data_IF_946792184042
#
_entry.id   IF_946792184042
#
_cell.length_a   1.000
_cell.length_b   1.000
_cell.length_c   1.000
_cell.angle_alpha   90.00
_cell.angle_beta   90.00
_cell.angle_gamma   90.00
#
_symmetry.space_group_name_H-M   'P 1'
#
loop_
_entity.id
_entity.type
_entity.pdbx_description
1 polymer ?
#
# COMPACT_ATOMS: atom_id res chain seq x y z
N UNK A 1 4.13 -6.92 0.74
CA UNK A 1 2.55 -6.56 1.82
C UNK A 1 3.39 -5.55 2.30
N UNK A 2 2.78 -4.08 2.33
CA UNK A 2 2.98 -3.15 2.91
C UNK A 2 1.72 -1.98 3.45
N UNK A 3 1.94 -1.18 4.47
CA UNK A 3 1.08 -0.48 4.75
C UNK A 3 0.98 1.17 4.33
N UNK A 4 -0.07 1.47 3.44
CA UNK A 4 -0.24 3.06 3.45
C UNK A 4 -0.94 3.59 4.34
N UNK A 5 -0.57 4.55 4.39
CA UNK A 5 -1.11 6.02 5.43
C UNK A 5 -1.86 7.13 4.21
N UNK A 6 -3.34 7.15 4.34
CA UNK A 6 -4.18 8.35 3.57
C UNK A 6 -4.78 9.40 4.34
N UNK A 7 -4.41 10.25 4.50
CA UNK A 7 -4.70 11.68 5.02
C UNK A 7 -5.51 12.45 4.67
N UNK A 8 -6.53 12.59 5.08
CA UNK A 8 -7.92 13.86 4.04
C UNK A 8 -7.45 14.83 4.93
N UNK A 9 -6.57 15.91 3.90
CA UNK A 9 -6.31 16.89 4.61
C UNK A 9 -6.75 18.06 3.41
N UNK A 10 -6.31 19.57 3.67
CA UNK A 10 -6.73 20.51 2.55
C UNK A 10 -5.81 19.48 1.33
N UNK A 11 -6.53 20.26 -0.01
CA UNK A 11 -6.32 20.51 -1.23
C UNK A 11 -4.76 20.54 -1.62
N UNK A 12 -3.73 19.03 -1.85
CA UNK A 12 -2.58 19.10 -2.08
C UNK A 12 -2.61 19.71 -4.06
N UNK A 13 -2.89 20.66 -4.13
CA UNK A 13 -2.32 20.64 -5.30
C UNK A 13 -2.24 22.51 -5.97
N UNK A 14 -2.04 22.67 -7.36
CA UNK A 14 -2.42 24.22 -7.60
C UNK A 14 -3.38 23.87 -8.87
N UNK A 15 -4.17 25.14 -8.42
CA UNK A 15 -5.65 25.42 -9.59
C UNK A 15 -5.13 26.65 -10.31
N UNK A 16 -5.39 26.68 -11.85
CA UNK A 16 -4.90 28.03 -12.42
C UNK A 16 -6.56 28.38 -12.49
N UNK A 17 -7.04 29.73 -12.34
CA UNK A 17 -8.56 30.14 -11.91
C UNK A 17 -8.24 31.66 -12.20
N UNK A 18 -8.68 32.44 -12.82
CA UNK A 18 -9.02 33.51 -13.13
C UNK A 18 -9.38 34.59 -12.01
N UNK A 19 -10.17 33.73 -11.23
CA UNK A 19 -10.71 34.32 -10.05
C UNK A 19 -10.11 33.85 -8.73
N UNK A 20 -10.20 34.48 -7.57
CA UNK A 20 -9.55 33.55 -6.24
C UNK A 20 -10.97 32.88 -5.84
N UNK A 21 -10.99 31.48 -5.78
CA UNK A 21 -11.02 30.75 -5.11
C UNK A 21 -11.70 30.53 -3.58
N UNK A 22 -12.24 30.26 -2.84
CA UNK A 22 -12.02 29.48 -1.48
C UNK A 22 -12.30 28.22 -1.77
N UNK A 23 -11.66 27.16 -1.16
CA UNK A 23 -11.78 25.62 -1.20
C UNK A 23 -12.10 25.64 0.13
N UNK A 24 -13.49 24.80 0.91
CA UNK A 24 -13.25 24.92 1.91
C UNK A 24 -12.54 23.34 2.56
N UNK A 25 -11.81 23.60 3.37
CA UNK A 25 -11.01 22.29 3.89
C UNK A 25 -10.71 21.38 4.99
N UNK A 26 -11.13 20.68 5.40
CA UNK A 26 -11.57 19.82 6.23
C UNK A 26 -10.96 20.32 7.10
N UNK A 27 -11.52 20.43 8.90
CA UNK A 27 -11.12 20.91 10.60
C UNK A 27 -10.08 20.26 10.47
N UNK A 28 -9.83 18.83 10.09
CA UNK A 28 -9.45 17.55 11.18
C UNK A 28 -8.22 17.17 10.09
N UNK A 29 -7.42 15.80 10.39
CA UNK A 29 -7.03 14.89 9.80
C UNK A 29 -7.59 13.61 9.95
N UNK A 30 -8.23 13.15 9.33
CA UNK A 30 -8.91 11.97 9.00
C UNK A 30 -7.59 11.16 8.40
N UNK A 31 -8.04 10.01 9.02
CA UNK A 31 -6.54 8.69 8.53
C UNK A 31 -7.63 7.76 7.62
N UNK A 32 -7.29 7.34 6.91
CA UNK A 32 -7.43 6.12 6.14
C UNK A 32 -6.23 5.41 6.18
N UNK A 33 -6.42 4.15 6.85
CA UNK A 33 -5.04 3.24 6.97
C UNK A 33 -5.52 2.14 5.59
N UNK A 34 -4.87 1.50 4.53
CA UNK A 34 -4.54 0.42 3.88
C UNK A 34 -3.29 -0.51 4.39
N UNK A 35 -3.89 -1.68 4.63
CA UNK A 35 -2.79 -2.72 5.16
C UNK A 35 -3.00 -3.37 3.54
N UNK A 36 -2.34 -3.76 2.45
CA UNK A 36 -2.22 -4.49 1.24
C UNK A 36 -1.29 -5.53 0.92
N UNK A 37 -1.60 -6.67 0.22
CA UNK A 37 -0.94 -7.68 -0.43
C UNK A 37 -1.22 -7.55 -1.34
N UNK A 38 -0.13 -7.32 -2.84
CA UNK A 38 -0.13 -7.63 -3.90
C UNK A 38 0.44 -9.34 -4.53
N UNK A 39 -0.35 -9.56 -5.29
CA UNK A 39 -0.09 -10.18 -6.17
C UNK A 39 1.34 -10.10 -6.94
N UNK A 40 2.70 -10.52 -7.35
CA UNK A 40 3.61 -10.16 -8.04
C UNK A 40 3.14 -10.56 -9.61
N UNK A 41 2.15 -11.48 -9.66
CA UNK A 41 1.71 -12.13 -11.00
C UNK A 41 0.42 -11.84 -11.95
N UNK A 42 -0.03 -11.72 -10.66
CA UNK A 42 -1.60 -11.30 -11.50
C UNK A 42 -1.94 -10.24 -11.23
N UNK A 43 -1.16 -9.16 -10.67
CA UNK A 43 -1.28 -8.17 -10.01
C UNK A 43 -2.84 -7.78 -9.23
N UNK A 44 -3.33 -8.21 -8.62
CA UNK A 44 -4.20 -8.27 -8.18
C UNK A 44 -3.89 -7.85 -6.62
N UNK A 45 -4.59 -7.12 -5.93
CA UNK A 45 -4.34 -6.54 -4.26
C UNK A 45 -5.42 -7.11 -3.56
N UNK A 46 -5.26 -7.84 -2.20
CA UNK A 46 -6.13 -7.83 -1.29
C UNK A 46 -5.78 -6.74 -0.21
N UNK A 47 -6.42 -6.30 0.15
CA UNK A 47 -6.70 -5.39 1.35
C UNK A 47 -7.40 -5.61 2.39
N UNK A 48 -6.63 -5.01 4.09
CA UNK A 48 -7.86 -4.61 4.88
C UNK A 48 -7.11 -2.94 5.46
N UNK A 49 -8.56 -2.06 5.33
CA UNK A 49 -8.48 -1.47 5.75
C UNK A 49 -9.15 -0.79 7.16
N UNK A 50 -8.57 0.33 8.25
CA UNK A 50 -9.04 0.81 9.00
C UNK A 50 -8.60 2.17 8.91
N UNK A 51 -9.44 2.83 10.10
CA UNK A 51 -9.32 4.40 10.01
C UNK A 51 -8.67 4.83 11.50
N UNK A 52 -8.24 3.61 12.84
CA UNK A 52 -7.62 3.88 13.42
C UNK A 52 -6.08 3.36 13.13
N UNK A 53 -5.49 2.16 13.19
CA UNK A 53 -3.78 1.99 13.45
C UNK A 53 -3.65 0.44 12.89
N UNK A 54 -2.59 0.60 11.85
CA UNK A 54 -2.40 -1.13 10.98
C UNK A 54 -1.55 -1.41 12.96
N UNK A 55 -1.74 -2.83 13.10
CA UNK A 55 -1.18 -3.29 14.34
C UNK A 55 -1.39 -5.37 13.76
N UNK A 56 -0.78 -5.73 14.77
CA UNK A 56 -0.78 -7.12 14.08
C UNK A 56 -2.10 -8.20 13.89
N UNK A 57 -3.06 -7.81 14.44
CA UNK A 57 -4.63 -7.43 14.32
C UNK A 57 -5.17 -7.78 12.79
N UNK A 58 -4.42 -6.31 12.54
CA UNK A 58 -4.59 -6.27 11.02
C UNK A 58 -3.54 -7.22 10.04
N UNK A 59 -2.34 -7.67 10.00
CA UNK A 59 -1.84 -8.11 9.55
C UNK A 59 -2.53 -9.55 9.67
N UNK A 60 -3.03 -10.70 10.85
CA UNK A 60 -3.48 -11.60 10.54
C UNK A 60 -5.31 -11.50 10.24
N UNK A 61 -5.85 -10.13 10.06
CA UNK A 61 -7.08 -10.11 8.84
C UNK A 61 -6.77 -10.34 7.77
N UNK A 62 -5.86 -9.65 7.37
CA UNK A 62 -5.12 -9.61 6.24
C UNK A 62 -4.75 -11.42 5.53
N UNK A 63 -4.12 -11.85 6.35
CA UNK A 63 -3.70 -12.90 5.38
C UNK A 63 -5.05 -13.77 6.22
N UNK A 64 -5.96 -14.15 6.47
CA UNK A 64 -6.90 -14.64 6.77
C UNK A 64 -7.65 -14.55 5.48
N UNK A 65 -7.89 -13.20 4.85
CA UNK A 65 -8.03 -12.94 3.64
C UNK A 65 -7.67 -13.83 2.56
N UNK A 66 -6.53 -13.37 2.90
CA UNK A 66 -5.47 -14.30 1.65
C UNK A 66 -5.77 -15.82 1.49
N UNK A 67 -5.69 -16.36 2.51
CA UNK A 67 -6.17 -17.72 2.52
C UNK A 67 -7.39 -17.96 1.80
N UNK A 68 -8.69 -17.40 2.73
CA UNK A 68 -10.16 -17.12 2.22
C UNK A 68 -9.87 -17.15 0.54
N UNK A 69 -9.32 -16.13 -0.48
CA UNK A 69 -8.55 -15.91 -1.91
C UNK A 69 -8.80 -17.82 -2.80
N UNK A 70 -8.71 -18.49 -2.12
CA UNK A 70 -9.15 -19.68 -2.63
C UNK A 70 -8.30 -20.33 -3.91
N UNK A 71 -6.65 -19.69 -3.67
CA UNK A 71 -5.39 -19.76 -4.71
C UNK A 71 -4.88 -20.98 -4.27
N UNK A 72 -5.39 -21.84 -3.85
CA UNK A 72 -4.75 -23.42 -3.65
C UNK A 72 -3.13 -23.25 -3.72
N UNK A 73 -2.75 -22.32 -3.70
CA UNK A 73 -0.67 -22.04 -3.90
C UNK A 73 -0.17 -21.94 -2.36
N UNK A 74 1.18 -22.60 -2.29
CA UNK A 74 1.62 -22.19 -1.20
C UNK A 74 1.97 -20.49 -1.15
N UNK A 75 1.44 -19.74 -0.14
CA UNK A 75 1.60 -18.61 -0.35
C UNK A 75 2.63 -17.90 0.71
N UNK A 76 3.43 -17.13 -0.05
CA UNK A 76 4.49 -16.43 0.32
C UNK A 76 4.54 -14.74 0.68
N UNK A 77 4.61 -14.13 1.96
CA UNK A 77 4.65 -12.64 1.89
C UNK A 77 5.75 -12.07 2.13
N UNK A 78 6.12 -11.01 1.29
CA UNK A 78 7.21 -10.68 1.33
C UNK A 78 6.78 -8.92 1.94
N UNK A 79 7.36 -8.50 2.95
CA UNK A 79 7.35 -7.68 3.90
C UNK A 79 9.14 -6.90 4.28
N UNK A 80 8.54 -5.73 5.18
CA UNK A 80 9.56 -4.72 5.93
C UNK A 80 9.48 -5.38 7.02
N UNK A 81 10.37 -5.18 7.42
CA UNK A 81 11.04 -5.77 9.15
C UNK A 81 9.83 -4.93 10.63
N UNK A 82 8.72 -4.14 10.30
CA UNK A 82 7.85 -3.46 10.75
C UNK A 82 7.85 -4.98 12.12
N UNK A 83 7.40 -3.98 13.42
CA UNK A 83 7.26 -4.59 14.65
C UNK A 83 6.25 -5.40 14.98
N UNK A 84 5.09 -4.90 14.29
CA UNK A 84 3.72 -5.42 14.21
C UNK A 84 3.42 -6.67 13.39
N UNK A 85 4.69 -7.17 12.31
CA UNK A 85 4.75 -8.59 11.12
C UNK A 85 5.37 -9.10 12.28
N UNK A 86 6.01 -8.86 13.32
CA UNK A 86 7.17 -9.92 13.90
C UNK A 86 6.44 -10.02 15.51
N UNK A 87 5.71 -10.73 15.28
CA UNK A 87 4.74 -10.72 17.05
C UNK A 87 4.12 -12.43 16.97
N UNK A 88 4.27 -12.85 17.91
CA UNK A 88 3.97 -14.11 18.16
C UNK A 88 2.45 -14.65 17.88
N UNK A 89 1.35 -13.82 17.82
CA UNK A 89 0.74 -13.96 16.95
C UNK A 89 0.33 -14.47 15.66
N UNK A 90 1.14 -13.37 15.39
CA UNK A 90 1.28 -13.14 13.45
C UNK A 90 1.56 -14.59 13.07
N UNK A 91 2.98 -14.73 13.78
CA UNK A 91 3.48 -16.43 13.34
C UNK A 91 2.60 -17.31 13.64
N UNK A 92 1.83 -17.44 14.74
CA UNK A 92 0.64 -18.72 15.31
C UNK A 92 -0.27 -18.61 13.63
N UNK A 93 -0.89 -17.67 13.29
CA UNK A 93 -1.71 -17.56 12.30
C UNK A 93 -1.41 -18.09 11.14
N UNK A 94 -0.07 -18.06 10.89
CA UNK A 94 0.59 -18.02 9.81
C UNK A 94 1.06 -19.23 9.15
N UNK A 95 1.14 -19.71 10.59
CA UNK A 95 1.56 -21.08 10.76
C UNK A 95 0.07 -22.01 10.24
N UNK A 96 -0.40 -21.75 11.30
CA UNK A 96 -2.26 -22.45 10.92
C UNK A 96 -2.66 -22.21 9.41
N UNK A 97 -2.32 -21.03 8.78
CA UNK A 97 -2.74 -20.58 6.97
C UNK A 97 -1.75 -21.68 6.09
N UNK A 98 -0.39 -21.84 6.87
CA UNK A 98 0.38 -22.18 5.98
C UNK A 98 1.04 -21.12 5.04
N UNK A 99 1.10 -19.53 5.72
CA UNK A 99 1.66 -18.81 4.73
C UNK A 99 3.06 -18.57 5.58
N UNK A 100 4.02 -18.44 4.52
CA UNK A 100 4.91 -18.29 4.61
C UNK A 100 5.54 -16.48 4.88
N UNK A 101 6.60 -16.03 5.74
CA UNK A 101 6.79 -14.41 5.83
C UNK A 101 8.60 -14.65 5.48
N UNK A 102 8.57 -13.75 3.98
CA UNK A 102 10.27 -13.34 3.82
C UNK A 102 10.37 -11.71 4.10
N UNK A 103 11.49 -11.66 4.80
CA UNK A 103 11.60 -10.07 5.24
C UNK A 103 12.46 -9.72 4.38
N UNK A 104 12.29 -8.51 3.86
CA UNK A 104 13.18 -7.39 3.05
C UNK A 104 14.18 -6.69 4.33
N UNK A 105 15.35 -6.80 3.88
CA UNK A 105 16.84 -6.12 4.43
C UNK A 105 15.94 -4.24 5.17
N UNK A 106 16.49 -4.26 6.00
CA UNK A 106 15.77 -2.93 6.51
C UNK A 106 16.58 -2.14 5.88
N UNK A 107 16.06 -0.58 5.79
CA UNK A 107 15.91 0.48 5.04
C UNK A 107 16.03 -0.12 3.51
N UNK A 108 15.31 -0.92 2.94
CA UNK A 108 15.53 -1.25 1.54
C UNK A 108 13.69 -1.43 0.96
N UNK A 109 12.64 -0.14 1.05
CA UNK A 109 11.77 0.04 0.68
C UNK A 109 11.60 -0.18 -1.04
N UNK A 110 13.05 0.14 -1.94
CA UNK A 110 12.90 -0.12 -3.08
C UNK A 110 12.60 -1.44 -3.83
N UNK A 111 13.01 -2.46 -2.96
CA UNK A 111 12.57 -4.19 -3.00
C UNK A 111 11.39 -4.21 -3.18
N UNK A 112 10.27 -3.61 -2.25
CA UNK A 112 8.67 -3.64 -1.96
C UNK A 112 8.30 -3.39 -3.13
N UNK A 113 8.34 -3.79 -3.87
CA UNK A 113 6.83 -3.75 -5.24
C UNK A 113 5.71 -2.92 -4.92
N UNK A 114 5.04 -3.33 -3.75
CA UNK A 114 3.74 -2.68 -3.10
C UNK A 114 3.93 -1.14 -2.89
N UNK A 115 4.91 -0.65 -2.63
CA UNK A 115 5.56 0.59 -2.38
C UNK A 115 4.96 1.40 -3.79
N UNK A 116 5.63 0.86 -4.88
CA UNK A 116 5.20 1.68 -6.30
C UNK A 116 3.73 1.60 -6.31
N UNK A 117 2.92 0.52 -5.81
CA UNK A 117 1.08 0.75 -6.08
C UNK A 117 0.88 1.81 -5.25
N UNK A 118 1.69 2.20 -3.80
CA UNK A 118 0.79 3.28 -3.14
C UNK A 118 1.60 4.41 -3.79
N UNK A 119 2.72 4.62 -4.44
CA UNK A 119 2.69 5.76 -4.97
C UNK A 119 1.65 5.88 -6.44
N UNK A 120 1.68 5.13 -7.20
CA UNK A 120 0.40 5.23 -8.15
C UNK A 120 -0.61 5.52 -7.74
N UNK A 121 -0.91 4.89 -6.19
CA UNK A 121 -2.54 5.03 -5.89
C UNK A 121 -2.64 6.89 -5.59
N UNK A 122 -1.58 7.15 -4.74
CA UNK A 122 -1.50 8.54 -4.64
C UNK A 122 -1.76 9.75 -5.65
N UNK A 123 -0.73 8.93 -6.78
CA UNK A 123 -0.84 9.74 -7.60
C UNK A 123 -2.18 10.33 -8.68
N UNK A 124 -2.76 8.89 -8.53
CA UNK A 124 -4.44 8.91 -9.13
C UNK A 124 -4.88 9.48 -8.32
N UNK A 125 -5.09 9.42 -6.66
CA UNK A 125 -6.24 10.04 -6.09
C UNK A 125 -5.84 10.90 -5.85
N UNK A 126 -4.70 11.28 -5.11
CA UNK A 126 -4.75 12.34 -4.66
C UNK A 126 -3.85 13.91 -5.08
N UNK A 127 -3.49 13.46 -6.25
CA UNK A 127 -2.37 14.66 -7.22
C UNK A 127 -3.80 15.72 -7.76
N UNK A 128 -3.90 16.81 -7.60
CA UNK A 128 -4.73 17.72 -7.81
C UNK A 128 -6.38 17.14 -8.24
N UNK A 129 -6.38 16.46 -6.86
CA UNK A 129 -7.97 15.73 -6.39
C UNK A 129 -8.61 16.19 -5.47
N UNK A 130 -9.60 17.11 -5.43
CA UNK A 130 -10.61 17.82 -4.22
C UNK A 130 -11.60 16.76 -3.78
N UNK A 131 -11.39 16.40 -2.42
CA UNK A 131 -12.67 15.64 -1.89
C UNK A 131 -13.34 16.62 -0.93
N UNK A 132 -14.69 17.19 -0.82
CA UNK A 132 -15.66 17.59 -0.32
C UNK A 132 -15.38 16.87 1.39
N UNK A 133 -15.66 15.48 1.51
CA UNK A 133 -16.02 15.12 2.72
C UNK A 133 -14.98 13.61 2.47
N UNK A 134 -14.66 13.28 4.07
CA UNK A 134 -13.71 11.97 3.70
C UNK A 134 -14.40 10.36 3.15
N UNK A 135 -15.56 10.42 2.94
CA UNK A 135 -16.25 9.21 2.36
C UNK A 135 -15.82 9.45 1.33
N UNK A 136 -16.03 10.54 0.45
CA UNK A 136 -16.04 10.59 -1.19
C UNK A 136 -14.42 9.60 -1.58
N UNK A 137 -13.43 10.88 -0.49
CA UNK A 137 -12.21 10.82 -0.52
C UNK A 137 -11.78 8.78 0.19
N UNK A 138 -12.30 7.99 0.89
CA UNK A 138 -11.89 6.81 0.98
C UNK A 138 -12.88 6.15 -0.27
N UNK A 139 -13.36 6.37 -0.33
CA UNK A 139 -14.10 5.70 -1.69
C UNK A 139 -13.50 5.73 -3.07
N UNK A 140 -12.90 7.14 -2.99
CA UNK A 140 -11.71 7.01 -4.42
C UNK A 140 -10.83 5.99 -4.75
N UNK A 141 -10.42 5.58 -3.29
CA UNK A 141 -9.10 5.31 -2.69
C UNK A 141 -9.18 3.85 -2.98
N UNK A 142 -10.24 3.17 -2.35
CA UNK A 142 -10.89 2.02 -2.56
C UNK A 142 -11.28 1.32 -4.01
N UNK A 143 -12.20 1.89 -4.44
CA UNK A 143 -12.47 1.78 -5.83
C UNK A 143 -11.28 1.67 -6.44
N UNK A 144 -10.49 2.42 -6.95
CA UNK A 144 -9.20 2.62 -7.37
C UNK A 144 -8.09 1.59 -7.01
N UNK A 145 -7.64 0.78 -5.78
CA UNK A 145 -7.11 -0.17 -5.46
C UNK A 145 -8.01 -1.81 -6.03
N UNK A 146 -9.58 -1.70 -5.69
CA UNK A 146 -10.09 -2.81 -6.34
C UNK A 146 -10.10 -3.30 -7.57
N UNK A 147 -10.36 -2.18 -8.56
CA UNK A 147 -10.39 -1.88 -10.28
C UNK A 147 -9.01 -1.78 -10.64
N UNK A 148 -8.06 -1.41 -10.27
CA UNK A 148 -6.52 -0.98 -10.48
C UNK A 148 -5.92 -2.12 -11.63
N UNK A 149 -6.25 -3.58 -11.07
CA UNK A 149 -5.84 -4.56 -11.72
C UNK A 149 -6.29 -5.00 -13.18
N UNK A 150 -7.50 -4.53 -13.52
CA UNK A 150 -8.24 -4.59 -14.82
C UNK A 150 -8.13 -3.07 -15.63
N UNK A 151 -8.74 -2.07 -14.91
CA UNK A 151 -8.81 -0.71 -15.47
C UNK A 151 -7.35 -0.52 -15.82
N UNK A 152 -6.51 -0.63 -15.00
CA UNK A 152 -5.11 0.15 -14.87
C UNK A 152 -4.19 -1.00 -15.56
N UNK A 153 -4.63 -2.15 -15.64
CA UNK A 153 -3.44 -2.96 -15.88
C UNK A 153 -2.37 -2.72 -16.58
N UNK A 154 -2.21 -2.74 -17.87
CA UNK A 154 -1.16 -1.49 -18.49
C UNK A 154 -0.45 -0.97 -17.64
N UNK A 155 -0.59 0.24 -16.78
CA UNK A 155 0.33 1.31 -16.07
C UNK A 155 0.54 0.10 -14.88
N UNK A 156 0.19 -0.88 -14.34
CA UNK A 156 0.22 -1.59 -13.22
C UNK A 156 1.42 -2.54 -13.75
N UNK A 157 1.17 -3.02 -14.47
CA UNK A 157 2.24 -4.09 -15.34
C UNK A 157 3.37 -2.99 -15.81
N UNK A 158 3.69 -2.48 -15.76
CA UNK A 158 4.81 -1.52 -16.19
C UNK A 158 5.53 -1.04 -15.22
N UNK A 159 4.76 -0.48 -14.20
CA UNK A 159 5.34 -0.62 -12.57
C UNK A 159 5.64 -1.12 -12.02
N UNK A 160 5.56 -2.23 -11.96
CA UNK A 160 5.74 -3.59 -11.14
C UNK A 160 6.34 -4.22 -11.97
N UNK A 161 7.22 -3.76 -12.66
CA UNK A 161 8.31 -4.22 -13.43
C UNK A 161 9.53 -5.18 -12.11
N UNK A 162 10.10 -6.71 -12.21
CA UNK A 162 11.03 -7.15 -11.99
C UNK A 162 12.51 -6.22 -12.07
N UNK A 163 12.46 -4.87 -12.37
CA UNK A 163 13.75 -4.33 -12.26
C UNK A 163 13.70 -3.96 -11.18
N UNK A 164 14.68 -3.75 -9.91
CA UNK A 164 15.34 -3.64 -9.01
C UNK A 164 16.37 -2.54 -9.25
N UNK A 165 16.94 -1.46 -8.58
CA UNK A 165 17.73 -0.98 -8.75
C UNK A 165 19.08 -1.38 -7.31
N UNK A 166 19.86 -2.15 -7.90
CA UNK A 166 21.15 -2.68 -7.12
C UNK A 166 21.91 -1.38 -7.10
N UNK A 167 22.14 -1.12 -6.22
CA UNK A 167 23.76 -0.32 -5.49
C UNK A 167 24.53 -1.33 -5.52
N UNK A 168 25.71 -1.00 -6.38
CA UNK A 168 27.05 -1.40 -6.15
C UNK A 168 27.65 -0.80 -4.93
N UNK A 169 28.16 -2.12 -3.88
CA UNK A 169 29.37 -1.53 -2.91
C UNK A 169 30.23 -0.17 -3.49
N UNK A 170 29.70 0.94 -2.61
CA UNK A 170 31.13 2.08 -3.29
C UNK A 170 32.12 1.77 -2.18
N UNK A 171 33.48 0.65 -2.82
CA UNK A 171 34.04 0.52 -1.84
C UNK A 171 34.68 2.13 -1.55
N UNK A 172 34.64 2.56 -0.24
CA UNK A 172 35.15 3.93 -0.13
C UNK A 172 36.73 3.19 0.02
N UNK A 173 37.87 3.75 -0.70
CA UNK A 173 38.88 3.48 -0.73
C UNK A 173 39.54 4.52 0.30
N UNK A 174 40.02 3.93 1.46
CA UNK A 174 40.15 4.31 2.38
C UNK A 174 41.64 5.51 2.34
N UNK A 175 41.46 6.71 2.93
CA UNK A 175 42.54 7.59 2.81
C UNK A 175 43.66 7.54 4.36
#
# INVERSE_FOLDING_TARGET
>A
MDAAHFVHTTFLGYLWCFTRLFIKSPSGRKRFNVLGALNAVTLEIITFTNESYVNAESVCELMRKLAASGLGILITIICDNARYQKCAIVFEVAEELGITFLYLPSYSPHLNLIERLWKFVRKECLYSKYYADFNSFRTAISSLIETAHIDKYKELKSLMSWKFQSFKKVKFLGV
#
